data_IF_796860350242
#
_entry.id   IF_796860350242
#
_cell.length_a   1.000
_cell.length_b   1.000
_cell.length_c   1.000
_cell.angle_alpha   90.00
_cell.angle_beta   90.00
_cell.angle_gamma   90.00
#
_symmetry.space_group_name_H-M   'P 1'
#
loop_
_entity.id
_entity.type
_entity.pdbx_description
1 polymer ?
#
# COMPACT_ATOMS: atom_id res chain seq x y z
N UNK A 1 31.40 16.65 11.12
CA UNK A 1 30.99 18.19 12.11
C UNK A 1 29.41 17.86 12.38
N UNK A 2 28.40 17.06 13.09
CA UNK A 2 27.31 16.75 12.99
C UNK A 2 26.70 18.37 14.10
N UNK A 3 25.43 19.18 13.52
CA UNK A 3 25.06 19.66 14.42
C UNK A 3 23.83 19.20 15.04
N UNK A 4 24.00 19.03 16.16
CA UNK A 4 23.29 18.42 16.88
C UNK A 4 22.03 19.79 17.21
N UNK A 5 20.69 20.20 16.29
CA UNK A 5 19.74 20.50 16.55
C UNK A 5 18.90 20.07 17.56
N UNK A 6 19.17 21.29 18.94
CA UNK A 6 19.15 21.32 20.54
C UNK A 6 17.49 22.15 19.96
N UNK A 7 16.78 20.92 21.45
CA UNK A 7 15.35 20.48 21.18
C UNK A 7 14.78 21.92 22.14
N UNK A 8 15.30 22.87 22.05
CA UNK A 8 15.22 24.30 22.53
C UNK A 8 14.32 25.23 21.93
N UNK A 9 14.06 25.23 20.41
CA UNK A 9 13.87 25.61 19.35
C UNK A 9 12.46 25.85 19.04
N UNK A 10 11.51 24.23 20.16
CA UNK A 10 10.67 24.30 19.19
C UNK A 10 9.45 24.93 20.31
N UNK A 11 9.57 25.14 21.43
CA UNK A 11 8.89 25.21 22.50
C UNK A 11 8.76 26.75 23.52
N UNK A 12 8.47 28.01 21.86
CA UNK A 12 7.96 29.17 22.33
C UNK A 12 6.97 29.36 22.03
N UNK A 13 5.77 29.39 22.24
CA UNK A 13 4.64 30.08 22.24
C UNK A 13 3.50 28.92 22.34
N UNK A 14 2.62 29.00 23.01
CA UNK A 14 0.94 28.70 23.12
C UNK A 14 0.75 28.01 24.43
N UNK A 15 0.19 28.50 25.56
CA UNK A 15 -0.48 27.87 26.43
C UNK A 15 -2.12 28.21 26.15
N UNK A 16 -2.96 27.11 26.12
CA UNK A 16 -3.96 27.34 25.41
C UNK A 16 -4.73 25.63 26.24
N UNK A 17 -5.28 25.97 27.54
CA UNK A 17 -5.42 24.88 27.94
C UNK A 17 -7.12 24.55 28.00
N UNK A 18 -7.17 23.23 26.64
CA UNK A 18 -8.64 22.80 26.97
C UNK A 18 -8.01 21.75 27.82
N UNK A 19 -8.70 21.13 28.83
CA UNK A 19 -8.56 19.70 29.58
C UNK A 19 -6.94 19.22 30.30
N UNK A 20 -6.06 19.97 30.68
CA UNK A 20 -5.00 19.95 30.93
C UNK A 20 -3.96 18.96 30.14
N UNK A 21 -4.17 19.35 29.04
CA UNK A 21 -3.07 18.20 28.26
C UNK A 21 -1.96 19.36 27.38
N UNK A 22 -1.00 19.02 27.16
CA UNK A 22 0.31 19.84 26.61
C UNK A 22 0.20 19.07 24.81
N UNK A 23 -0.60 20.38 24.16
CA UNK A 23 -0.83 19.92 22.72
C UNK A 23 0.17 20.51 21.65
N UNK A 24 1.10 19.33 21.41
CA UNK A 24 2.46 19.66 20.24
C UNK A 24 2.08 20.49 19.01
N UNK A 25 1.82 21.44 18.75
CA UNK A 25 1.73 22.09 17.43
C UNK A 25 2.69 22.37 16.34
N UNK A 26 2.79 21.42 15.58
CA UNK A 26 3.81 22.00 14.15
C UNK A 26 2.96 22.33 13.01
N UNK A 27 3.67 23.27 12.50
CA UNK A 27 3.15 23.89 11.61
C UNK A 27 3.67 22.96 10.30
N UNK A 28 2.85 22.72 8.98
CA UNK A 28 3.44 21.62 8.11
C UNK A 28 4.48 22.30 6.80
N UNK A 29 3.97 23.82 6.70
CA UNK A 29 5.38 24.47 5.97
C UNK A 29 6.33 24.66 6.73
N UNK A 30 6.78 24.09 7.97
CA UNK A 30 7.96 24.11 8.71
C UNK A 30 9.02 22.92 8.36
N UNK A 31 7.81 21.85 7.63
CA UNK A 31 8.71 20.47 7.78
C UNK A 31 9.32 20.20 6.47
N UNK A 32 10.67 19.76 6.80
CA UNK A 32 11.10 18.87 5.95
C UNK A 32 10.48 17.92 5.15
N UNK A 33 10.29 17.54 3.88
CA UNK A 33 10.03 15.51 3.39
C UNK A 33 10.37 14.67 4.00
N UNK A 34 11.27 14.92 4.64
CA UNK A 34 12.14 13.45 5.43
C UNK A 34 11.01 13.84 6.63
N UNK A 35 10.99 14.98 7.61
CA UNK A 35 10.10 15.00 8.33
C UNK A 35 8.18 14.79 8.53
N UNK A 36 7.75 15.27 7.05
CA UNK A 36 6.60 15.39 6.81
C UNK A 36 6.33 13.94 6.85
N UNK A 37 7.11 13.01 6.17
CA UNK A 37 7.21 11.45 5.56
C UNK A 37 6.99 10.71 7.22
N UNK A 38 7.93 10.88 8.27
CA UNK A 38 7.84 10.64 9.35
C UNK A 38 6.54 10.48 10.39
N UNK A 39 6.06 11.85 10.29
CA UNK A 39 4.79 12.01 10.36
C UNK A 39 4.03 11.28 9.92
N UNK A 40 3.72 11.46 8.94
CA UNK A 40 2.38 10.35 8.23
C UNK A 40 2.57 9.68 8.32
N UNK A 41 3.57 9.13 8.08
CA UNK A 41 3.91 7.49 8.41
C UNK A 41 3.47 6.44 9.59
N UNK A 42 3.71 7.62 10.71
CA UNK A 42 3.17 7.18 12.40
C UNK A 42 1.88 7.44 12.26
N UNK A 43 1.24 8.39 12.15
CA UNK A 43 -0.51 8.80 12.11
C UNK A 43 -1.02 8.12 11.20
N UNK A 44 -0.87 7.43 9.83
CA UNK A 44 -1.80 6.82 8.66
C UNK A 44 -1.31 5.95 9.64
N UNK A 45 -1.69 4.76 10.47
CA UNK A 45 -1.60 3.29 10.62
C UNK A 45 -3.07 2.66 11.08
N UNK A 46 -3.21 1.46 11.32
CA UNK A 46 -2.41 0.48 10.15
C UNK A 46 -2.41 0.56 8.49
N UNK A 47 -1.59 0.62 7.93
CA UNK A 47 -1.61 0.82 6.79
C UNK A 47 -1.43 -0.85 6.06
N UNK A 48 -2.24 -1.19 5.15
CA UNK A 48 -2.34 -2.11 4.08
C UNK A 48 -1.52 -2.17 3.34
N UNK A 49 -0.71 -3.15 3.16
CA UNK A 49 0.57 -3.54 1.60
C UNK A 49 -0.05 -4.32 1.03
N UNK A 50 0.02 -3.34 -0.29
CA UNK A 50 -0.04 -4.02 -2.18
C UNK A 50 1.41 -4.72 -1.83
N UNK A 51 1.56 -5.90 -1.94
CA UNK A 51 3.17 -6.56 -2.39
C UNK A 51 2.49 -6.61 -4.05
N UNK A 52 3.19 -5.91 -4.69
CA UNK A 52 3.17 -6.11 -6.06
C UNK A 52 4.32 -6.09 -6.95
N UNK A 53 3.51 -7.32 -7.80
CA UNK A 53 4.49 -8.01 -8.88
C UNK A 53 4.12 -7.31 -10.46
N UNK A 54 5.20 -6.77 -11.47
CA UNK A 54 5.06 -6.33 -12.80
C UNK A 54 6.35 -7.03 -13.49
N UNK A 55 6.07 -7.10 -14.66
CA UNK A 55 7.01 -7.43 -15.50
C UNK A 55 8.24 -6.26 -16.27
N UNK A 56 9.65 -7.12 -15.54
CA UNK A 56 10.64 -5.68 -16.10
C UNK A 56 11.64 -5.98 -17.00
N UNK A 57 12.17 -5.82 -17.74
CA UNK A 57 13.40 -6.07 -18.61
C UNK A 57 13.24 -7.38 -18.77
N UNK A 58 12.97 -8.16 -20.50
CA UNK A 58 13.61 -9.67 -20.33
C UNK A 58 12.36 -10.09 -19.40
N UNK A 59 11.49 -9.96 -19.28
CA UNK A 59 10.15 -10.44 -18.36
C UNK A 59 10.38 -10.90 -16.70
N UNK A 60 11.84 -10.53 -16.45
CA UNK A 60 11.96 -10.71 -15.18
C UNK A 60 10.52 -9.96 -14.36
N UNK A 61 10.38 -10.93 -13.27
CA UNK A 61 8.98 -10.50 -12.13
C UNK A 61 9.90 -9.83 -11.16
N UNK A 62 9.56 -8.15 -11.23
CA UNK A 62 9.79 -7.40 -9.92
C UNK A 62 9.04 -7.27 -8.83
N UNK A 63 8.83 -7.49 -7.39
CA UNK A 63 8.53 -7.78 -6.35
C UNK A 63 8.96 -6.42 -5.69
N UNK A 64 7.79 -5.48 -5.14
CA UNK A 64 8.02 -4.86 -4.28
C UNK A 64 6.65 -4.79 -3.37
N UNK A 65 6.64 -3.95 -2.32
CA UNK A 65 6.01 -3.66 -1.54
C UNK A 65 5.87 -2.17 -1.41
N UNK A 66 4.18 -2.06 -1.09
CA UNK A 66 3.55 -0.47 -0.89
C UNK A 66 2.93 -1.10 -0.11
N UNK A 67 2.50 0.51 0.80
CA UNK A 67 1.71 0.97 2.27
C UNK A 67 1.27 2.07 1.46
N UNK A 68 0.72 2.98 0.55
CA UNK A 68 0.43 3.35 0.73
C UNK A 68 -1.07 3.23 -0.45
N UNK A 69 -1.95 2.14 -0.14
CA UNK A 69 -2.76 1.58 -0.56
C UNK A 69 -3.91 1.07 -0.11
N UNK A 70 -5.10 1.82 -1.01
CA UNK A 70 -6.54 1.27 -0.74
C UNK A 70 -7.43 0.79 -1.84
N UNK A 71 -8.78 0.34 -2.01
CA UNK A 71 -9.80 0.39 -2.91
C UNK A 71 -10.07 1.81 -2.96
N UNK A 72 -10.48 2.28 -4.28
CA UNK A 72 -11.07 3.12 -4.85
C UNK A 72 -12.24 3.01 -4.93
N UNK A 73 -13.22 1.95 -5.84
CA UNK A 73 -14.34 1.93 -5.98
C UNK A 73 -14.68 0.09 -6.20
N UNK A 74 -16.27 0.01 -6.70
CA UNK A 74 -16.14 -1.54 -6.19
C UNK A 74 -17.10 -1.75 -7.70
N UNK A 75 -17.72 -0.89 -8.58
CA UNK A 75 -17.78 -0.92 -9.92
C UNK A 75 -17.16 0.28 -10.75
N UNK A 76 -16.82 -0.34 -11.50
CA UNK A 76 -15.89 -1.81 -12.13
C UNK A 76 -15.02 -1.56 -10.14
N UNK A 77 -14.57 -2.69 -9.97
CA UNK A 77 -13.74 -2.70 -8.97
C UNK A 77 -12.35 -2.24 -9.03
N UNK A 78 -11.70 -1.35 -7.90
CA UNK A 78 -10.44 -0.77 -8.50
C UNK A 78 -9.53 -0.55 -7.02
N UNK A 79 -8.56 -0.18 -7.54
CA UNK A 79 -7.47 0.02 -6.46
C UNK A 79 -6.70 0.80 -6.70
N UNK A 80 -6.23 1.66 -5.90
CA UNK A 80 -5.16 2.60 -5.55
C UNK A 80 -4.19 2.04 -4.86
N UNK A 81 -2.80 2.67 -5.62
CA UNK A 81 -1.47 2.48 -4.94
C UNK A 81 -0.73 4.28 -4.63
N UNK A 82 0.22 4.95 -3.84
CA UNK A 82 0.77 5.82 -4.13
C UNK A 82 2.27 5.18 -4.45
N UNK A 83 2.64 5.82 -5.72
CA UNK A 83 4.37 5.10 -5.73
C UNK A 83 4.62 6.86 -5.41
N UNK A 84 6.07 6.55 -5.00
CA UNK A 84 7.10 7.97 -4.53
C UNK A 84 8.16 7.54 -5.87
N UNK A 85 9.09 8.46 -5.81
CA UNK A 85 10.33 8.61 -6.42
C UNK A 85 11.58 7.83 -5.78
N UNK A 86 12.31 7.58 -6.31
CA UNK A 86 13.89 7.59 -5.66
C UNK A 86 14.67 7.75 -6.49
N UNK A 87 15.63 8.99 -5.87
CA UNK A 87 16.95 9.84 -6.51
C UNK A 87 15.95 10.76 -7.37
N UNK A 88 14.65 11.11 -7.70
CA UNK A 88 13.77 11.80 -8.51
C UNK A 88 13.36 10.98 -9.81
N UNK A 89 13.44 9.79 -10.09
CA UNK A 89 13.57 8.50 -10.64
C UNK A 89 12.26 7.90 -10.33
N UNK A 90 11.13 7.37 -11.44
CA UNK A 90 10.50 6.07 -11.20
C UNK A 90 11.02 5.15 -10.88
N UNK A 91 10.64 4.68 -9.45
CA UNK A 91 11.03 3.04 -8.92
C UNK A 91 10.19 2.20 -10.00
N UNK A 92 10.93 0.91 -10.07
CA UNK A 92 11.03 -0.18 -11.38
C UNK A 92 8.86 -0.83 -11.46
N UNK A 93 8.24 -0.78 -10.26
CA UNK A 93 7.50 -0.90 -10.27
C UNK A 93 6.35 -0.13 -11.39
N UNK A 94 6.58 1.55 -10.76
CA UNK A 94 6.03 2.24 -11.56
C UNK A 94 6.28 2.82 -13.43
N UNK A 95 7.45 2.44 -13.21
CA UNK A 95 8.08 2.13 -14.87
C UNK A 95 7.56 0.91 -15.72
N UNK A 96 7.03 -0.14 -14.65
CA UNK A 96 6.73 -1.38 -15.48
C UNK A 96 5.29 -1.33 -15.61
N UNK A 97 4.32 -0.69 -14.66
CA UNK A 97 3.25 -0.53 -15.05
C UNK A 97 2.92 0.48 -16.15
N UNK A 98 3.58 1.49 -16.09
CA UNK A 98 2.98 2.56 -17.32
C UNK A 98 3.29 1.45 -18.74
N UNK A 99 4.24 0.75 -18.75
CA UNK A 99 5.07 -0.02 -20.26
C UNK A 99 4.18 -1.18 -20.24
N UNK A 100 3.22 -1.25 -19.31
CA UNK A 100 2.96 -2.90 -20.02
C UNK A 100 1.47 -2.95 -20.00
N UNK A 101 0.80 -1.46 -18.53
CA UNK A 101 -0.68 -1.55 -18.85
C UNK A 101 -0.94 -2.26 -17.47
N UNK A 102 -0.36 -3.34 -16.65
CA UNK A 102 -0.87 -4.27 -15.88
C UNK A 102 0.15 -4.42 -14.57
N UNK A 103 -0.45 -4.77 -13.68
CA UNK A 103 0.10 -5.83 -12.22
C UNK A 103 -0.82 -6.65 -11.66
N UNK A 104 -0.11 -7.12 -10.28
CA UNK A 104 -0.61 -7.98 -9.88
C UNK A 104 -0.49 -7.33 -8.12
N UNK A 105 -1.40 -7.13 -7.65
CA UNK A 105 -1.75 -6.93 -6.21
C UNK A 105 -1.74 -8.35 -5.27
N UNK A 106 -0.46 -8.63 -4.62
CA UNK A 106 -0.54 -9.86 -3.90
C UNK A 106 -0.78 -9.18 -2.34
N UNK A 107 -1.78 -9.77 -1.67
CA UNK A 107 -1.98 -9.96 -0.32
C UNK A 107 -1.48 -11.02 0.89
N UNK A 108 -0.05 -10.70 1.58
CA UNK A 108 0.48 -11.17 2.00
C UNK A 108 0.21 -11.44 4.07
N UNK A 109 0.54 -12.38 4.47
CA UNK A 109 -0.12 -12.76 5.59
C UNK A 109 1.00 -12.93 6.63
N UNK A 110 0.93 -13.29 7.83
CA UNK A 110 2.15 -13.03 8.83
C UNK A 110 3.37 -13.96 8.41
N UNK A 111 3.03 -15.66 8.03
CA UNK A 111 3.63 -16.65 7.26
C UNK A 111 5.04 -15.86 6.47
N UNK A 112 4.52 -14.62 5.56
CA UNK A 112 5.22 -14.41 4.25
C UNK A 112 5.70 -12.87 4.80
N UNK A 113 6.15 -12.21 6.17
CA UNK A 113 6.21 -11.33 6.59
C UNK A 113 7.77 -10.92 6.04
N UNK A 114 8.58 -11.53 6.45
CA UNK A 114 10.37 -11.73 6.30
C UNK A 114 10.89 -11.48 4.77
N UNK A 115 9.76 -11.93 3.73
CA UNK A 115 9.77 -11.95 2.40
C UNK A 115 9.13 -10.48 1.71
N UNK A 116 8.38 -10.00 2.06
CA UNK A 116 7.89 -8.57 2.27
C UNK A 116 9.03 -7.72 2.46
N UNK A 117 9.40 -7.57 3.97
CA UNK A 117 10.32 -6.55 4.39
C UNK A 117 11.51 -6.93 3.66
N UNK A 118 12.22 -8.23 2.93
CA UNK A 118 12.82 -8.24 2.44
C UNK A 118 13.00 -8.10 0.87
N UNK A 119 12.06 -8.15 0.29
CA UNK A 119 11.74 -7.53 -1.13
C UNK A 119 11.43 -6.14 -1.32
N UNK A 120 11.51 -5.37 -0.08
CA UNK A 120 12.01 -3.77 -0.09
C UNK A 120 13.13 -3.60 -0.64
N UNK A 121 14.12 -4.46 -0.46
CA UNK A 121 15.47 -3.99 -0.62
C UNK A 121 15.61 -3.74 -2.09
N UNK A 122 16.46 -2.63 -2.39
CA UNK A 122 17.05 -2.22 -3.48
C UNK A 122 17.77 -2.42 -4.25
N UNK A 123 17.22 -3.19 -5.49
CA UNK A 123 17.97 -3.94 -6.81
C UNK A 123 18.34 -3.70 -8.02
N UNK A 124 19.52 -3.91 -9.26
CA UNK A 124 18.87 -3.34 -10.58
C UNK A 124 17.40 -3.64 -10.62
N UNK A 125 17.08 -3.36 -12.69
CA UNK A 125 15.92 -4.00 -12.86
C UNK A 125 16.01 -4.97 -13.71
N UNK A 126 17.36 -5.43 -13.66
CA UNK A 126 17.69 -7.48 -14.33
C UNK A 126 17.50 -7.98 -13.08
N UNK A 127 17.36 -7.95 -11.94
CA UNK A 127 17.24 -9.08 -10.76
C UNK A 127 15.49 -8.74 -10.33
N UNK A 128 15.34 -9.70 -10.31
CA UNK A 128 13.59 -10.46 -9.45
C UNK A 128 14.13 -10.75 -8.11
N UNK A 129 13.41 -9.81 -7.39
CA UNK A 129 13.11 -10.01 -6.13
C UNK A 129 12.72 -11.85 -5.59
N UNK A 130 11.51 -11.69 -6.23
CA UNK A 130 11.03 -13.10 -6.76
C UNK A 130 11.97 -14.39 -6.90
N UNK A 131 12.69 -14.42 -7.58
CA UNK A 131 14.33 -14.96 -8.03
C UNK A 131 14.85 -15.15 -6.25
N UNK A 132 15.42 -14.28 -6.34
CA UNK A 132 16.35 -13.54 -4.80
C UNK A 132 15.94 -14.83 -3.57
N UNK A 133 14.66 -14.41 -2.81
CA UNK A 133 13.97 -14.81 -1.95
C UNK A 133 13.14 -16.19 -2.59
N UNK A 134 13.73 -17.02 -3.61
CA UNK A 134 13.16 -18.25 -3.79
C UNK A 134 11.32 -18.27 -3.53
N UNK A 135 10.66 -16.94 -4.21
CA UNK A 135 9.48 -17.52 -4.43
C UNK A 135 8.82 -17.57 -5.47
N UNK A 136 7.96 -18.60 -5.57
CA UNK A 136 7.47 -19.55 -6.83
C UNK A 136 6.75 -18.36 -7.19
N UNK A 137 6.34 -18.23 -8.79
CA UNK A 137 5.04 -18.07 -9.24
C UNK A 137 4.39 -17.99 -9.94
N UNK A 138 2.91 -18.13 -10.35
CA UNK A 138 1.98 -18.25 -11.10
C UNK A 138 1.99 -18.03 -12.09
N UNK A 139 1.35 -18.58 -13.24
CA UNK A 139 1.18 -17.08 -14.50
C UNK A 139 -0.13 -16.53 -14.20
N UNK A 140 -0.12 -15.22 -15.03
CA UNK A 140 -1.52 -14.93 -14.56
C UNK A 140 -2.71 -15.52 -15.56
N UNK A 141 -3.93 -15.26 -15.48
CA UNK A 141 -4.84 -16.03 -16.20
C UNK A 141 -5.46 -14.33 -17.07
N UNK A 142 -5.99 -13.49 -16.49
CA UNK A 142 -6.77 -11.93 -16.97
C UNK A 142 -5.56 -11.15 -17.92
N UNK A 143 -4.15 -11.54 -17.30
CA UNK A 143 -2.86 -10.24 -17.63
C UNK A 143 -1.98 -11.29 -17.64
N UNK A 144 -0.71 -10.73 -18.52
CA UNK A 144 0.36 -11.54 -18.08
C UNK A 144 1.42 -11.34 -17.35
N UNK A 145 0.92 -10.46 -16.25
CA UNK A 145 1.61 -10.48 -15.25
C UNK A 145 1.99 -11.69 -14.02
N UNK A 146 1.97 -11.99 -13.73
CA UNK A 146 2.93 -13.56 -12.67
C UNK A 146 1.98 -12.83 -11.54
N UNK A 147 1.43 -13.55 -10.98
CA UNK A 147 1.03 -13.69 -9.42
C UNK A 147 2.19 -14.63 -8.29
N UNK A 148 2.20 -14.11 -7.26
CA UNK A 148 3.24 -15.21 -6.29
C UNK A 148 1.72 -16.54 -5.73
N UNK A 149 2.99 -17.35 -5.77
CA UNK A 149 2.07 -19.04 -5.36
C UNK A 149 1.65 -18.79 -4.13
N UNK A 150 2.74 -18.28 -3.18
CA UNK A 150 2.01 -18.40 -1.74
C UNK A 150 1.31 -17.59 -0.97
N UNK A 151 1.17 -16.26 -1.69
CA UNK A 151 -0.24 -15.40 -1.85
C UNK A 151 -1.63 -15.70 -1.41
N UNK A 152 -2.28 -15.83 -0.27
CA UNK A 152 -3.27 -16.20 0.01
C UNK A 152 -4.19 -15.84 -0.80
N UNK A 153 -4.23 -14.25 -1.16
CA UNK A 153 -4.56 -13.27 -2.07
C UNK A 153 -4.17 -12.79 -3.12
N UNK A 154 -4.39 -12.75 -4.49
CA UNK A 154 -3.88 -12.15 -5.72
C UNK A 154 -4.84 -11.07 -6.23
N UNK A 155 -4.69 -10.09 -7.20
CA UNK A 155 -5.83 -9.23 -7.82
C UNK A 155 -4.97 -8.93 -9.23
N UNK A 156 -5.61 -9.70 -9.99
CA UNK A 156 -4.67 -9.39 -11.29
C UNK A 156 -5.23 -7.76 -12.04
N UNK A 157 -4.53 -6.79 -12.27
CA UNK A 157 -4.96 -5.66 -12.46
C UNK A 157 -4.75 -5.22 -13.92
N UNK A 158 -5.46 -4.32 -14.47
CA UNK A 158 -4.82 -3.24 -15.36
C UNK A 158 -5.35 -1.93 -15.27
N UNK A 159 -4.08 -1.30 -16.03
CA UNK A 159 -3.71 0.23 -15.37
C UNK A 159 -5.15 0.86 -16.13
N UNK A 160 -5.66 1.27 -14.78
CA UNK A 160 -6.90 2.78 -15.38
C UNK A 160 -5.99 4.24 -15.25
N UNK A 161 -5.79 4.84 -14.29
CA UNK A 161 -4.74 6.11 -14.59
C UNK A 161 -3.77 6.26 -13.49
N UNK A 162 -3.09 7.49 -14.02
CA UNK A 162 -1.80 8.09 -12.48
C UNK A 162 -2.22 8.98 -12.57
N UNK A 163 -2.20 9.30 -11.38
CA UNK A 163 -2.07 11.32 -10.96
C UNK A 163 -1.09 11.87 -10.07
N UNK A 164 -0.03 12.69 -10.70
CA UNK A 164 0.89 13.30 -9.84
C UNK A 164 0.30 14.07 -8.69
N UNK A 165 1.01 13.79 -7.46
CA UNK A 165 0.64 14.74 -6.20
C UNK A 165 1.73 15.46 -5.63
N UNK A 166 1.51 16.40 -5.30
CA UNK A 166 3.18 17.00 -4.99
C UNK A 166 3.99 17.15 -5.23
N UNK A 167 4.98 17.69 -4.46
CA UNK A 167 6.27 18.32 -5.47
C UNK A 167 7.62 17.18 -5.45
N UNK A 168 7.09 16.42 -4.68
CA UNK A 168 8.56 15.15 -4.51
C UNK A 168 8.09 14.32 -6.00
N UNK A 169 7.12 14.37 -6.44
CA UNK A 169 6.42 13.42 -8.10
C UNK A 169 6.16 12.39 -7.21
N UNK A 170 5.86 12.07 -6.32
CA UNK A 170 4.82 10.83 -6.01
C UNK A 170 3.40 10.44 -7.22
N UNK A 171 3.53 9.36 -7.36
CA UNK A 171 2.34 9.06 -8.11
C UNK A 171 1.24 8.37 -8.09
N UNK A 172 -0.24 8.68 -8.06
CA UNK A 172 -1.24 7.32 -7.67
C UNK A 172 -1.88 7.07 -8.75
N UNK A 173 -1.20 5.53 -8.75
CA UNK A 173 -1.51 4.53 -9.83
C UNK A 173 -3.14 3.35 -9.18
N UNK A 174 -3.81 3.94 -10.34
CA UNK A 174 -5.32 3.04 -10.38
C UNK A 174 -5.36 2.14 -10.55
N UNK A 175 -5.41 0.80 -10.79
CA UNK A 175 -5.61 -0.21 -11.61
C UNK A 175 -7.54 -0.90 -10.76
N UNK A 176 -7.73 -1.34 -12.41
CA UNK A 176 -9.02 -2.15 -12.26
C UNK A 176 -8.73 -3.51 -12.54
N UNK A 177 -9.12 -4.25 -11.44
CA UNK A 177 -8.93 -5.47 -10.99
C UNK A 177 -10.13 -6.20 -11.91
N UNK A 178 -9.16 -7.22 -12.69
CA UNK A 178 -9.85 -8.33 -14.03
C UNK A 178 -10.23 -9.47 -12.71
N UNK A 179 -9.23 -10.18 -12.51
CA UNK A 179 -9.30 -11.17 -11.59
C UNK A 179 -9.31 -11.37 -10.21
N UNK A 180 -9.44 -12.38 -9.13
CA UNK A 180 -9.95 -12.41 -7.83
C UNK A 180 -9.02 -13.74 -7.74
N UNK A 181 -8.06 -14.06 -7.54
CA UNK A 181 -7.36 -15.32 -6.60
C UNK A 181 -7.45 -15.11 -5.08
N UNK A 182 -8.29 -16.30 -4.73
CA UNK A 182 -8.44 -16.20 -3.45
C UNK A 182 -8.34 -17.80 -2.55
N UNK A 183 -7.22 -18.02 -1.95
CA UNK A 183 -7.33 -19.36 -1.48
C UNK A 183 -8.44 -19.82 -0.96
N UNK A 184 -8.31 -21.34 -1.20
CA UNK A 184 -9.70 -22.14 -1.07
C UNK A 184 -9.70 -21.98 0.64
N UNK A 185 -11.49 -21.81 1.09
CA UNK A 185 -11.60 -21.65 2.56
C UNK A 185 -11.44 -19.72 3.44
N UNK A 186 -10.81 -19.39 2.36
CA UNK A 186 -10.50 -18.43 2.65
C UNK A 186 -11.83 -17.70 2.86
N UNK A 187 -12.67 -17.25 1.75
CA UNK A 187 -13.57 -16.86 1.65
C UNK A 187 -15.24 -17.86 1.59
N UNK A 188 -16.13 -16.95 2.80
CA UNK A 188 -17.77 -17.71 2.48
C UNK A 188 -18.73 -16.54 2.70
N UNK A 189 -19.55 -16.80 1.63
CA UNK A 189 -20.97 -16.14 1.39
C UNK A 189 -20.73 -15.01 0.87
N UNK A 190 -19.61 -14.68 -0.36
CA UNK A 190 -19.01 -13.59 -0.70
C UNK A 190 -18.03 -12.47 0.35
N UNK A 191 -17.45 -13.35 1.41
CA UNK A 191 -16.95 -12.58 2.45
C UNK A 191 -15.31 -12.85 2.82
N UNK A 192 -14.27 -12.85 2.40
CA UNK A 192 -12.77 -12.87 3.51
C UNK A 192 -12.87 -13.14 4.72
N UNK A 193 -12.31 -14.19 5.08
CA UNK A 193 -12.31 -14.21 6.69
C UNK A 193 -10.82 -13.41 6.80
N UNK A 194 -11.27 -12.28 7.65
CA UNK A 194 -10.24 -11.49 7.14
C UNK A 194 -9.31 -12.06 8.65
N UNK A 195 -9.78 -12.69 9.86
CA UNK A 195 -9.05 -13.44 11.13
C UNK A 195 -8.04 -14.61 10.35
N UNK A 196 -8.71 -15.33 9.52
CA UNK A 196 -7.70 -16.18 8.44
C UNK A 196 -7.05 -15.69 7.20
N UNK A 197 -6.88 -14.98 6.77
CA UNK A 197 -5.95 -14.21 5.93
C UNK A 197 -5.13 -13.87 6.71
N UNK A 198 -4.97 -13.44 7.86
CA UNK A 198 -4.39 -12.73 9.00
C UNK A 198 -3.22 -11.36 8.18
N UNK A 199 -3.50 -10.47 7.51
CA UNK A 199 -2.92 -9.36 6.68
C UNK A 199 -1.80 -9.06 7.59
N UNK A 200 -0.52 -8.75 7.19
CA UNK A 200 0.25 -7.43 7.66
C UNK A 200 0.20 -5.96 7.49
N UNK A 201 -0.16 -5.38 8.31
CA UNK A 201 0.42 -4.11 8.58
C UNK A 201 1.80 -3.12 8.46
N UNK A 202 1.89 -2.05 8.06
CA UNK A 202 3.03 -1.24 7.82
C UNK A 202 2.20 -0.42 8.74
N UNK A 203 3.68 0.02 9.89
CA UNK A 203 3.56 1.42 10.94
C UNK A 203 4.66 2.10 10.77
N UNK A 204 4.82 2.96 10.87
CA UNK A 204 5.79 3.96 11.42
C UNK A 204 6.97 3.17 10.99
N UNK A 205 7.94 3.38 10.53
CA UNK A 205 9.44 3.22 10.66
C UNK A 205 9.64 1.78 10.04
N UNK A 206 10.38 0.95 10.20
CA UNK A 206 10.25 -0.43 9.95
C UNK A 206 9.50 -1.37 10.83
N UNK A 207 8.72 -0.70 11.23
CA UNK A 207 7.47 -1.64 12.02
C UNK A 207 6.28 -2.04 11.26
N UNK A 208 6.13 -2.87 11.66
CA UNK A 208 4.75 -4.33 11.10
C UNK A 208 3.75 -4.27 12.05
N UNK A 209 2.53 -5.14 12.04
CA UNK A 209 1.82 -5.08 12.91
C UNK A 209 1.12 -6.10 11.89
N UNK A 210 0.12 -6.95 12.83
CA UNK A 210 -1.05 -7.99 12.68
C UNK A 210 -2.11 -7.51 13.50
N UNK A 211 -3.39 -8.08 12.89
CA UNK A 211 -4.94 -7.46 13.32
C UNK A 211 -4.63 -8.01 14.45
N UNK A 212 -4.75 -7.51 15.24
CA UNK A 212 -5.73 -7.57 16.77
C UNK A 212 -6.64 -7.93 16.86
N UNK A 213 -7.31 -8.42 18.29
CA UNK A 213 -8.72 -8.94 18.40
C UNK A 213 -9.63 -8.53 17.77
N UNK A 214 -10.78 -8.96 16.74
CA UNK A 214 -11.67 -8.22 16.10
C UNK A 214 -12.93 -7.67 17.25
N UNK A 215 -12.96 -6.74 17.09
CA UNK A 215 -14.19 -6.01 17.95
C UNK A 215 -15.09 -5.80 16.88
N UNK A 216 -16.62 -6.67 16.99
CA UNK A 216 -17.63 -6.45 16.34
C UNK A 216 -18.74 -5.18 17.56
N UNK A 217 -19.12 -4.53 16.53
CA UNK A 217 -20.27 -3.96 16.62
C UNK A 217 -22.13 -4.06 15.60
N UNK A 218 -22.88 -3.51 16.51
CA UNK A 218 -23.87 -3.88 16.00
C UNK A 218 -24.38 -3.28 14.91
N UNK A 219 -24.51 -3.58 13.78
CA UNK A 219 -24.90 -2.92 12.86
C UNK A 219 -25.61 -1.43 12.64
N UNK A 220 -25.75 -0.30 12.07
CA UNK A 220 -26.29 0.50 12.12
C UNK A 220 -27.23 0.85 10.70
N UNK A 221 -28.50 1.34 10.87
CA UNK A 221 -28.98 1.20 10.13
C UNK A 221 -28.65 2.02 8.54
N UNK A 222 -28.45 1.64 7.73
CA UNK A 222 -27.69 2.96 6.07
C UNK A 222 -27.92 2.23 4.86
N UNK A 223 -28.36 3.35 4.34
CA UNK A 223 -28.33 3.17 2.86
C UNK A 223 -26.91 2.44 1.84
N UNK A 224 -27.90 0.88 1.60
CA UNK A 224 -26.72 0.73 0.46
C UNK A 224 -25.82 1.00 0.02
N UNK A 225 -24.49 0.65 0.12
CA UNK A 225 -23.30 1.96 -1.07
C UNK A 225 -23.58 1.28 -2.03
N UNK A 226 -24.23 0.05 -2.81
CA UNK A 226 -24.69 -0.27 -4.10
C UNK A 226 -25.73 0.63 -4.62
N UNK A 227 -26.70 1.44 -4.04
CA UNK A 227 -27.49 2.50 -4.66
C UNK A 227 -26.85 3.80 -4.83
N UNK A 228 -26.43 4.02 -6.15
CA UNK A 228 -26.37 5.36 -6.94
C UNK A 228 -28.04 5.55 -6.51
N UNK A 229 -27.90 6.88 -6.35
CA UNK A 229 -29.04 7.22 -6.72
C UNK A 229 -29.72 7.75 -7.89
N UNK A 230 -30.93 7.62 -8.66
CA UNK A 230 -30.63 8.21 -10.48
C UNK A 230 -30.98 9.33 -9.80
N UNK A 231 -29.82 10.56 -9.86
CA UNK A 231 -29.78 11.78 -10.14
C UNK A 231 -29.91 11.75 -11.68
N UNK A 232 -31.27 12.33 -11.88
CA UNK A 232 -31.94 12.40 -13.31
C UNK A 232 -31.30 13.98 -12.95
N UNK A 233 -30.54 14.35 -14.81
CA UNK A 233 -29.88 15.73 -14.20
C UNK A 233 -31.08 16.50 -14.77
#
# INVERSE_FOLDING_TARGET
>A
MGAKLSSAAVLAGFSGSIYGRLVMRIAAPELTPEQTYKLMSGIVVPRPIAWITTLGPGGKVNLAPFSCYTFVSNTPPMLGVNIGRKAGLRKDTARNMLEHGHFVVNVGNADLLDAIHASAEEHPPEVSEAELLQLDVLPGEAIATPRLAAAPVSLECVLHSVTPFGDTGAEFFVGEVRLFHIRDGLARDGKIDTTLLDPVCRIGGPNYARLGPLITKRTLRQTPKSVMGQDTP
#
